data_IF_834992707174
#
_entry.id   IF_834992707174
#
_cell.length_a   1.000
_cell.length_b   1.000
_cell.length_c   1.000
_cell.angle_alpha   90.00
_cell.angle_beta   90.00
_cell.angle_gamma   90.00
#
_symmetry.space_group_name_H-M   'P 1'
#
loop_
_entity.id
_entity.type
_entity.pdbx_description
1 polymer ?
#
# COMPACT_ATOMS: atom_id res chain seq x y z
N UNK A 1 -13.76 -22.56 16.67
CA UNK A 1 -12.84 -21.54 16.29
C UNK A 1 -12.22 -20.66 15.59
N UNK A 2 -11.59 -20.03 16.23
CA UNK A 2 -11.54 -18.28 15.69
C UNK A 2 -10.87 -18.98 14.77
N UNK A 3 -10.71 -18.18 13.01
CA UNK A 3 -9.95 -18.42 11.87
C UNK A 3 -9.03 -17.19 11.60
N UNK A 4 -9.46 -15.99 12.32
CA UNK A 4 -9.04 -14.96 11.72
C UNK A 4 -7.88 -14.37 11.42
N UNK A 5 -6.64 -15.39 13.06
CA UNK A 5 -5.40 -14.88 13.17
C UNK A 5 -4.45 -15.87 11.89
N UNK A 6 -4.74 -17.19 12.35
CA UNK A 6 -4.17 -17.64 10.86
C UNK A 6 -4.30 -17.51 9.81
N UNK A 7 -5.94 -17.06 9.39
CA UNK A 7 -6.20 -16.23 8.14
C UNK A 7 -5.38 -15.28 7.91
N UNK A 8 -5.16 -14.11 9.06
CA UNK A 8 -4.29 -13.36 8.21
C UNK A 8 -2.34 -13.33 8.49
N UNK A 9 -2.31 -14.75 9.11
CA UNK A 9 -0.73 -14.88 9.09
C UNK A 9 -0.67 -15.35 7.53
N UNK A 10 -1.34 -16.33 7.00
CA UNK A 10 -1.80 -16.69 5.73
C UNK A 10 -1.51 -15.63 4.62
N UNK A 11 -2.38 -14.24 4.89
CA UNK A 11 -2.00 -13.50 3.94
C UNK A 11 -0.47 -13.14 4.24
N UNK A 12 0.13 -12.54 5.08
CA UNK A 12 1.35 -11.66 5.27
C UNK A 12 2.16 -12.98 4.69
N UNK A 13 2.07 -14.06 4.70
CA UNK A 13 2.99 -15.10 3.99
C UNK A 13 2.97 -15.41 2.46
N UNK A 14 1.59 -15.11 2.00
CA UNK A 14 1.77 -14.67 0.84
C UNK A 14 2.25 -13.74 0.15
N UNK A 15 2.45 -12.68 0.96
CA UNK A 15 3.33 -11.24 0.52
C UNK A 15 4.87 -11.61 0.69
N UNK A 16 5.03 -12.18 1.58
CA UNK A 16 6.58 -13.00 1.77
C UNK A 16 6.51 -13.23 0.83
N UNK A 17 6.23 -14.53 0.15
CA UNK A 17 6.43 -15.00 -1.16
C UNK A 17 6.26 -14.16 -2.43
N UNK A 18 5.70 -13.23 -2.27
CA UNK A 18 6.02 -12.67 -3.40
C UNK A 18 6.92 -11.34 -3.97
N UNK A 19 7.28 -10.79 -2.33
CA UNK A 19 8.09 -10.54 -2.18
C UNK A 19 9.98 -10.93 -2.88
N UNK A 20 9.91 -12.27 -2.14
CA UNK A 20 11.27 -12.87 -2.05
C UNK A 20 11.45 -12.99 -3.54
N UNK A 21 10.13 -13.60 -5.13
CA UNK A 21 10.28 -13.75 -5.98
C UNK A 21 10.68 -12.81 -6.84
N UNK A 22 9.73 -11.39 -6.72
CA UNK A 22 10.02 -10.16 -6.75
C UNK A 22 12.04 -10.33 -7.02
N UNK A 23 13.15 -10.43 -5.72
CA UNK A 23 13.84 -9.88 -5.30
C UNK A 23 14.43 -10.98 -6.12
N UNK A 24 14.18 -12.33 -6.14
CA UNK A 24 15.20 -13.07 -7.01
C UNK A 24 14.96 -12.77 -8.71
N UNK A 25 13.97 -12.58 -8.83
CA UNK A 25 13.40 -12.17 -10.13
C UNK A 25 14.53 -11.44 -10.78
N UNK A 26 14.84 -10.16 -10.37
CA UNK A 26 15.34 -8.86 -10.39
C UNK A 26 16.82 -9.23 -10.59
N UNK A 27 17.11 -9.77 -9.25
CA UNK A 27 18.54 -10.36 -9.62
C UNK A 27 18.59 -11.23 -10.36
N UNK A 28 18.36 -11.87 -11.00
CA UNK A 28 18.38 -13.02 -12.44
C UNK A 28 18.12 -12.23 -13.75
N UNK A 29 19.26 -11.31 -14.08
CA UNK A 29 19.27 -10.44 -15.37
C UNK A 29 18.40 -10.90 -16.11
N UNK A 30 18.31 -12.57 -17.06
CA UNK A 30 18.32 -13.57 -17.84
C UNK A 30 17.26 -13.90 -17.87
N UNK A 31 16.73 -14.10 -16.92
CA UNK A 31 15.03 -15.23 -16.93
C UNK A 31 14.31 -14.72 -16.84
N UNK A 32 13.87 -13.33 -17.69
CA UNK A 32 12.96 -11.89 -17.46
C UNK A 32 11.54 -12.49 -17.67
N UNK A 33 11.41 -12.86 -18.85
CA UNK A 33 9.65 -12.18 -19.73
C UNK A 33 9.00 -14.00 -19.29
N UNK A 34 9.21 -14.55 -19.19
CA UNK A 34 8.75 -15.91 -19.04
C UNK A 34 8.25 -16.04 -17.70
N UNK A 35 8.68 -15.46 -16.66
CA UNK A 35 8.92 -16.10 -15.15
C UNK A 35 8.12 -14.69 -15.12
N UNK A 36 8.40 -13.45 -15.23
CA UNK A 36 7.56 -11.98 -15.20
C UNK A 36 6.50 -12.23 -15.67
N UNK A 37 5.85 -12.78 -16.87
CA UNK A 37 4.69 -13.22 -16.90
C UNK A 37 3.74 -14.33 -16.25
N UNK A 38 4.32 -15.18 -15.72
CA UNK A 38 4.19 -16.04 -14.60
C UNK A 38 3.64 -15.91 -13.31
N UNK A 39 4.35 -15.10 -13.01
CA UNK A 39 4.06 -14.40 -11.64
C UNK A 39 3.21 -13.58 -11.95
N UNK A 40 3.03 -12.74 -12.49
CA UNK A 40 1.90 -11.82 -12.37
C UNK A 40 0.37 -12.24 -12.84
N UNK A 41 0.83 -13.54 -13.46
CA UNK A 41 -0.44 -14.45 -13.71
C UNK A 41 -0.71 -14.94 -12.80
N UNK A 42 0.22 -15.16 -11.34
CA UNK A 42 -0.22 -15.81 -9.91
C UNK A 42 -0.44 -14.76 -8.90
N UNK A 43 0.11 -13.52 -9.02
CA UNK A 43 -0.50 -12.41 -8.45
C UNK A 43 -1.98 -12.05 -9.05
N UNK A 44 -2.45 -12.27 -10.03
CA UNK A 44 -3.87 -11.93 -10.32
C UNK A 44 -4.65 -12.78 -9.51
N UNK A 45 -4.49 -13.97 -9.55
CA UNK A 45 -5.20 -15.24 -9.73
C UNK A 45 -5.53 -14.57 -7.50
N UNK A 46 -4.19 -14.86 -7.04
CA UNK A 46 -4.43 -14.25 -5.57
C UNK A 46 -5.14 -12.77 -5.44
N UNK A 47 -4.93 -11.92 -6.27
CA UNK A 47 -6.07 -10.49 -6.37
C UNK A 47 -7.53 -10.98 -6.28
N UNK A 48 -7.89 -11.80 -6.77
CA UNK A 48 -8.84 -12.52 -7.29
C UNK A 48 -9.64 -12.87 -5.74
N UNK A 49 -8.80 -14.19 -5.02
CA UNK A 49 -8.93 -14.38 -4.08
C UNK A 49 -9.29 -13.55 -3.16
N UNK A 50 -8.29 -12.35 -2.81
CA UNK A 50 -8.14 -11.52 -1.66
C UNK A 50 -9.33 -10.83 -1.96
N UNK A 51 -10.07 -9.94 -3.17
CA UNK A 51 -11.40 -9.76 -3.55
C UNK A 51 -12.24 -10.39 -3.08
N UNK A 52 -12.29 -11.81 -3.35
CA UNK A 52 -13.52 -12.82 -3.13
C UNK A 52 -13.94 -12.69 -1.19
N UNK A 53 -12.57 -12.40 -0.62
CA UNK A 53 -12.34 -12.45 0.87
C UNK A 53 -12.76 -10.85 1.87
N UNK A 54 -12.35 -9.81 0.74
CA UNK A 54 -13.18 -8.45 1.17
C UNK A 54 -14.17 -8.50 0.93
N UNK A 55 -15.15 -9.25 0.29
CA UNK A 55 -16.61 -9.26 -0.17
C UNK A 55 -17.44 -10.06 0.68
N UNK A 56 -16.41 -11.26 1.17
CA UNK A 56 -17.23 -11.85 2.32
C UNK A 56 -17.26 -11.28 3.63
N UNK A 57 -19.33 -11.12 4.01
CA UNK A 57 -19.60 -10.19 5.56
C UNK A 57 -18.71 -10.80 6.40
N UNK A 58 -18.77 -12.23 6.76
CA UNK A 58 -18.08 -12.76 8.00
C UNK A 58 -16.49 -12.90 8.30
N UNK A 59 -15.85 -11.83 7.19
CA UNK A 59 -14.45 -11.20 7.71
C UNK A 59 -14.29 -10.64 8.47
N UNK A 60 -13.68 -10.89 9.75
CA UNK A 60 -13.29 -10.40 11.06
C UNK A 60 -12.54 -8.65 10.62
N UNK A 61 -12.42 -7.94 11.00
CA UNK A 61 -12.14 -6.53 11.07
C UNK A 61 -10.60 -6.86 10.61
N UNK A 62 -9.74 -7.56 11.71
CA UNK A 62 -8.37 -7.23 11.68
C UNK A 62 -7.40 -8.60 9.98
N UNK A 63 -8.41 -9.38 9.92
CA UNK A 63 -8.51 -10.37 8.88
C UNK A 63 -8.77 -9.38 7.50
N UNK A 64 -9.52 -8.42 7.38
CA UNK A 64 -9.84 -7.35 6.91
C UNK A 64 -8.86 -6.56 6.36
N UNK A 65 -7.67 -6.06 7.35
CA UNK A 65 -6.65 -5.20 6.99
C UNK A 65 -6.25 -5.86 6.83
N UNK A 66 -5.72 -7.14 7.19
CA UNK A 66 -4.71 -8.11 6.40
C UNK A 66 -4.90 -8.20 5.01
N UNK A 67 -6.11 -8.87 4.56
CA UNK A 67 -6.07 -8.64 3.24
C UNK A 67 -6.25 -7.72 2.28
N UNK A 68 -6.45 -6.25 2.83
CA UNK A 68 -6.29 -5.07 2.57
C UNK A 68 -5.19 -4.73 1.84
N UNK A 69 -4.43 -5.09 2.73
CA UNK A 69 -2.53 -4.79 3.14
C UNK A 69 -1.93 -6.02 2.18
N UNK A 70 -2.54 -6.97 1.89
CA UNK A 70 -1.99 -8.10 1.28
C UNK A 70 -2.54 -7.77 -0.52
N UNK A 71 -3.74 -6.84 -0.82
CA UNK A 71 -4.36 -6.61 -1.90
C UNK A 71 -3.15 -5.57 -2.55
N UNK A 72 -2.84 -4.70 -1.53
CA UNK A 72 -1.72 -3.87 -1.97
C UNK A 72 -0.24 -3.68 -2.21
N UNK A 73 0.01 -4.93 -1.65
CA UNK A 73 1.65 -5.49 -1.75
C UNK A 73 1.43 -5.83 -3.16
N UNK A 74 0.32 -6.64 -2.80
CA UNK A 74 0.59 -8.07 -4.68
C UNK A 74 0.44 -6.96 -6.08
N UNK A 75 -0.45 -5.54 -5.41
CA UNK A 75 -0.75 -4.90 -6.64
C UNK A 75 1.01 -4.11 -6.96
N UNK A 76 1.06 -3.69 -5.94
CA UNK A 76 2.56 -3.16 -5.93
C UNK A 76 3.68 -4.10 -6.51
N UNK A 77 4.14 -5.00 -6.54
CA UNK A 77 4.69 -6.58 -7.27
C UNK A 77 4.34 -6.48 -8.25
N UNK A 78 2.97 -6.62 -8.51
CA UNK A 78 2.74 -6.58 -9.88
C UNK A 78 3.14 -5.15 -11.08
N UNK A 79 2.84 -4.19 -10.23
CA UNK A 79 3.51 -2.74 -10.97
C UNK A 79 5.19 -2.69 -11.32
N UNK A 80 5.69 -3.30 -10.48
CA UNK A 80 6.93 -2.98 -10.10
C UNK A 80 7.55 -4.23 -11.31
N UNK A 81 7.04 -5.53 -11.23
CA UNK A 81 7.18 -6.20 -12.45
C UNK A 81 6.78 -5.83 -14.01
N UNK A 82 5.52 -5.23 -13.52
CA UNK A 82 5.22 -4.40 -15.26
C UNK A 82 6.42 -3.88 -15.83
N UNK A 83 6.69 -2.77 -14.63
CA UNK A 83 7.63 -1.55 -15.05
C UNK A 83 9.16 -2.07 -15.45
N UNK A 84 9.36 -3.19 -14.88
CA UNK A 84 10.74 -3.70 -15.12
C UNK A 84 11.19 -3.90 -16.26
N UNK A 85 11.91 -3.65 -17.17
CA UNK A 85 12.61 -3.93 -18.42
C UNK A 85 14.30 -3.88 -18.14
N UNK A 86 14.66 -4.65 -18.68
CA UNK A 86 16.10 -4.75 -19.28
C UNK A 86 16.21 -4.21 -20.30
N UNK A 87 17.17 -3.59 -20.38
CA UNK A 87 18.01 -2.83 -21.46
C UNK A 87 17.25 -1.55 -21.89
N UNK A 88 16.39 -0.99 -21.96
CA UNK A 88 15.96 0.59 -22.00
C UNK A 88 16.39 1.32 -21.62
N UNK A 89 16.78 2.68 -22.58
CA UNK A 89 17.64 3.91 -22.48
C UNK A 89 16.58 4.26 -21.48
N UNK A 90 17.12 5.71 -21.03
CA UNK A 90 16.22 6.35 -19.75
C UNK A 90 15.22 6.94 -21.21
N UNK A 91 13.97 6.52 -20.77
CA UNK A 91 12.57 7.14 -21.83
C UNK A 91 11.82 7.23 -20.81
N UNK A 92 11.81 7.66 -20.03
CA UNK A 92 11.21 7.90 -18.77
C UNK A 92 11.48 8.38 -17.14
N UNK A 93 10.97 8.64 -16.46
CA UNK A 93 11.69 9.05 -14.83
C UNK A 93 10.45 8.25 -14.85
N UNK A 94 10.89 6.76 -13.81
CA UNK A 94 10.24 5.52 -13.16
C UNK A 94 9.58 6.03 -12.13
N UNK A 95 8.19 6.08 -12.41
CA UNK A 95 7.48 6.29 -10.99
C UNK A 95 8.05 5.83 -9.40
N UNK A 96 8.00 6.84 -8.59
CA UNK A 96 8.30 6.39 -7.46
C UNK A 96 7.29 6.30 -6.29
N UNK A 97 5.44 6.54 -6.65
CA UNK A 97 4.61 6.15 -6.23
C UNK A 97 3.59 6.22 -7.08
N UNK A 98 2.57 5.11 -7.00
CA UNK A 98 1.22 5.44 -7.38
C UNK A 98 -0.01 5.27 -6.45
N UNK A 99 -0.94 5.53 -7.12
CA UNK A 99 -2.41 5.58 -6.40
C UNK A 99 -3.44 4.53 -6.94
N UNK A 100 -3.74 4.03 -5.76
CA UNK A 100 -5.06 3.12 -6.38
C UNK A 100 -6.68 3.25 -5.04
N UNK A 101 -7.59 3.19 -5.76
CA UNK A 101 -8.67 3.13 -5.20
C UNK A 101 -8.83 1.40 -4.51
N UNK A 102 -9.23 1.18 -3.35
CA UNK A 102 -9.59 0.01 -2.53
C UNK A 102 -11.16 -0.50 -3.10
N UNK A 103 -11.06 -1.20 -3.45
CA UNK A 103 -12.77 -1.66 -3.26
C UNK A 103 -13.20 -1.73 -1.68
N UNK A 104 -14.46 -0.96 -1.42
CA UNK A 104 -15.01 -0.62 -0.75
C UNK A 104 -16.11 -1.67 -0.52
N UNK A 105 -16.29 -2.88 0.72
CA UNK A 105 -17.17 -3.78 0.62
C UNK A 105 -18.22 -2.91 1.01
N UNK A 106 -18.44 -2.09 1.47
CA UNK A 106 -19.83 -1.33 1.88
C UNK A 106 -20.24 -0.16 0.78
N UNK A 107 -21.31 -0.20 -0.01
CA UNK A 107 -21.79 1.04 -1.25
C UNK A 107 -22.29 2.06 -0.15
N UNK A 108 -21.13 2.73 0.38
CA UNK A 108 -21.26 3.44 1.65
C UNK A 108 -20.42 4.63 1.05
N UNK A 109 -20.18 5.90 1.93
CA UNK A 109 -20.29 7.09 1.20
C UNK A 109 -18.45 7.07 1.90
N UNK A 110 -18.04 6.11 2.19
CA UNK A 110 -16.47 6.13 2.62
C UNK A 110 -15.83 5.56 1.69
N UNK A 111 -14.93 6.64 0.86
CA UNK A 111 -13.55 5.75 0.37
C UNK A 111 -12.55 5.69 0.82
N UNK A 112 -11.44 4.96 0.03
CA UNK A 112 -10.53 4.42 0.60
C UNK A 112 -9.21 4.42 -0.70
N UNK A 113 -8.18 5.75 -1.01
CA UNK A 113 -6.84 5.32 -1.26
C UNK A 113 -6.41 5.42 -1.45
N UNK A 114 -5.34 4.29 -1.80
CA UNK A 114 -3.83 3.89 -1.55
C UNK A 114 -2.97 4.85 -2.05
N UNK A 115 -2.15 5.12 -1.65
CA UNK A 115 -0.65 5.97 -2.08
C UNK A 115 0.33 4.51 -1.89
N UNK A 116 0.94 3.50 -2.74
CA UNK A 116 1.92 2.83 -2.84
C UNK A 116 3.26 3.42 -3.21
N UNK A 117 4.19 3.03 -2.16
CA UNK A 117 5.52 3.71 -2.38
C UNK A 117 6.25 2.69 -3.40
N UNK A 118 7.14 2.93 -4.12
CA UNK A 118 7.69 2.32 -5.27
C UNK A 118 8.94 2.27 -4.85
N UNK A 119 9.57 2.90 -5.05
CA UNK A 119 11.02 3.33 -4.51
C UNK A 119 11.94 4.07 -4.03
N UNK A 120 11.08 4.70 -2.71
CA UNK A 120 11.45 5.91 -1.69
C UNK A 120 12.15 4.58 -0.71
N UNK A 121 13.60 5.72 -0.49
CA UNK A 121 13.93 4.62 0.64
C UNK A 121 13.63 5.73 2.35
N UNK A 122 13.79 7.04 1.52
CA UNK A 122 13.44 8.19 2.36
C UNK A 122 11.87 8.50 2.44
N UNK A 123 11.37 8.69 3.91
CA UNK A 123 10.12 8.80 4.03
C UNK A 123 9.61 10.14 3.99
N UNK A 124 10.33 10.90 4.22
CA UNK A 124 10.63 12.70 3.89
C UNK A 124 10.07 12.31 1.87
N UNK A 125 10.85 12.08 1.30
CA UNK A 125 10.92 11.81 -0.33
C UNK A 125 9.67 11.38 -0.56
N UNK A 126 8.75 10.34 0.30
CA UNK A 126 7.80 9.54 0.17
C UNK A 126 6.72 10.36 0.32
N UNK A 127 6.66 11.20 1.71
CA UNK A 127 5.21 11.96 1.46
C UNK A 127 5.46 13.36 0.44
N UNK A 128 6.48 13.81 0.16
CA UNK A 128 6.57 15.34 -0.79
C UNK A 128 5.77 14.34 -2.00
N UNK A 129 6.02 13.48 -2.71
CA UNK A 129 5.72 12.61 -4.03
C UNK A 129 3.95 11.89 -3.56
N UNK A 130 3.70 11.32 -2.05
CA UNK A 130 2.16 11.61 -1.84
C UNK A 130 1.13 12.44 -1.70
N UNK A 131 1.61 13.45 -1.47
CA UNK A 131 0.87 14.70 -1.24
C UNK A 131 0.51 15.14 -2.56
N UNK A 132 1.08 14.80 -3.88
CA UNK A 132 1.06 14.96 -5.35
C UNK A 132 -0.16 14.09 -5.42
N UNK A 133 -0.17 12.79 -4.98
CA UNK A 133 -1.37 12.11 -5.40
C UNK A 133 -2.70 12.26 -4.77
N UNK A 134 -2.36 12.58 -3.25
CA UNK A 134 -3.82 12.76 -2.19
C UNK A 134 -4.20 14.21 -2.41
N UNK A 135 -3.54 15.14 -2.64
CA UNK A 135 -4.04 16.27 -3.58
C UNK A 135 -4.90 16.12 -4.41
N UNK A 136 -4.51 15.41 -5.56
CA UNK A 136 -5.37 15.64 -6.99
C UNK A 136 -6.56 14.04 -6.66
N UNK A 137 -6.34 13.21 -5.74
CA UNK A 137 -7.25 12.56 -5.01
C UNK A 137 -8.56 13.31 -4.41
N UNK A 138 -8.53 14.36 -2.97
CA UNK A 138 -9.26 14.94 -2.71
C UNK A 138 -9.53 15.91 -3.21
N UNK A 139 -9.07 16.80 -4.76
CA UNK A 139 -9.46 17.69 -5.69
C UNK A 139 -10.91 16.77 -6.22
N UNK A 140 -10.56 15.94 -6.79
CA UNK A 140 -11.83 15.02 -7.22
C UNK A 140 -12.78 14.53 -6.77
N UNK A 141 -12.78 14.44 -5.32
CA UNK A 141 -13.87 13.95 -4.36
C UNK A 141 -14.40 15.58 -4.47
N UNK A 142 -13.80 16.70 -3.84
CA UNK A 142 -14.72 17.86 -3.97
C UNK A 142 -15.78 17.88 -5.21
N UNK A 143 -15.26 17.86 -6.06
CA UNK A 143 -16.82 17.63 -7.21
C UNK A 143 -17.97 17.43 -6.84
N UNK A 144 -17.80 16.42 -5.69
CA UNK A 144 -18.97 15.49 -5.63
C UNK A 144 -19.77 16.04 -4.98
N UNK A 145 -18.63 15.99 -3.66
CA UNK A 145 -18.79 16.17 -2.18
C UNK A 145 -18.59 17.43 -1.89
N UNK A 146 -18.64 18.40 -0.96
CA UNK A 146 -18.12 20.07 -0.86
C UNK A 146 -17.15 19.94 0.46
N UNK A 147 -17.83 18.67 1.33
CA UNK A 147 -17.06 18.55 2.73
C UNK A 147 -16.81 17.19 3.18
N UNK A 148 -15.63 16.76 3.00
CA UNK A 148 -15.33 15.79 3.50
C UNK A 148 -14.65 15.38 4.79
N UNK A 149 -14.93 13.90 4.88
CA UNK A 149 -14.19 13.76 6.56
C UNK A 149 -13.01 12.60 6.29
N UNK A 150 -11.86 12.75 6.53
CA UNK A 150 -10.57 12.48 6.44
C UNK A 150 -9.95 11.74 7.38
N UNK A 151 -8.50 10.92 7.03
CA UNK A 151 -7.76 10.09 8.02
C UNK A 151 -7.41 9.81 7.01
N UNK A 152 -5.91 9.17 7.53
CA UNK A 152 -5.01 8.08 7.20
C UNK A 152 -4.78 7.10 7.65
N UNK A 153 -4.10 6.54 6.96
CA UNK A 153 -3.47 5.01 7.42
C UNK A 153 -2.00 5.16 6.97
N UNK A 154 -1.08 5.06 7.67
CA UNK A 154 0.28 4.70 7.02
C UNK A 154 0.49 2.56 7.49
N UNK A 155 1.16 2.33 6.70
CA UNK A 155 1.88 1.16 6.65
C UNK A 155 2.93 1.15 6.39
N UNK A 156 3.92 0.30 7.17
CA UNK A 156 5.49 0.09 6.92
C UNK A 156 5.78 -0.83 7.08
N UNK A 157 6.52 -1.47 6.11
CA UNK A 157 7.46 -2.59 7.06
C UNK A 157 8.46 -2.84 7.48
N UNK A 158 8.74 -3.20 8.74
CA UNK A 158 9.58 -2.69 9.74
C UNK A 158 10.51 -4.20 9.34
N UNK A 159 11.72 -4.10 9.97
CA UNK A 159 12.52 -4.90 10.29
C UNK A 159 13.66 -4.69 11.26
N UNK A 160 13.16 -5.95 12.30
CA UNK A 160 13.76 -6.13 13.43
C UNK A 160 14.66 -7.15 13.62
N UNK A 161 16.24 -6.74 13.78
CA UNK A 161 17.28 -8.23 13.32
C UNK A 161 17.62 -7.95 14.67
N UNK A 162 17.15 -9.73 15.46
CA UNK A 162 17.68 -10.15 16.49
C UNK A 162 18.62 -11.20 16.38
N UNK A 163 19.66 -11.54 17.00
CA UNK A 163 20.60 -12.42 17.10
C UNK A 163 20.61 -13.42 15.45
N UNK A 164 21.02 -12.68 14.36
CA UNK A 164 20.94 -13.26 13.25
C UNK A 164 19.66 -13.33 12.31
N UNK A 165 18.43 -13.19 13.18
CA UNK A 165 17.68 -13.57 12.63
C UNK A 165 16.50 -11.87 12.38
N UNK A 166 16.22 -12.09 10.83
CA UNK A 166 15.45 -10.81 10.68
C UNK A 166 14.05 -11.20 10.50
N UNK A 167 13.49 -10.36 11.30
CA UNK A 167 12.17 -10.25 11.89
C UNK A 167 11.46 -9.03 10.89
N UNK A 168 9.83 -9.14 9.87
CA UNK A 168 9.67 -8.36 9.27
C UNK A 168 8.34 -8.14 10.10
N UNK A 169 7.73 -7.18 10.14
CA UNK A 169 6.52 -7.02 10.60
C UNK A 169 6.06 -6.06 10.10
N UNK A 170 4.65 -5.78 9.82
CA UNK A 170 4.07 -4.42 9.06
C UNK A 170 3.59 -3.69 10.57
N UNK A 171 3.97 -2.43 10.34
CA UNK A 171 3.29 -1.44 11.67
C UNK A 171 2.20 -0.29 10.97
N UNK A 172 1.40 -0.31 11.45
CA UNK A 172 0.08 0.77 11.14
C UNK A 172 0.02 1.72 12.06
N UNK A 173 -0.58 2.89 11.39
CA UNK A 173 -0.53 4.35 12.65
C UNK A 173 -1.11 4.70 11.65
N UNK A 174 -2.67 4.77 12.34
CA UNK A 174 -3.82 5.38 11.85
C UNK A 174 -4.07 7.33 12.41
N UNK A 175 -4.08 8.30 11.89
CA UNK A 175 -4.15 9.46 11.74
C UNK A 175 -6.27 8.98 12.46
N UNK A 176 -6.00 10.54 13.30
CA UNK A 176 -7.97 11.23 13.52
C UNK A 176 -8.03 11.47 12.18
N UNK A 177 -9.94 11.38 12.60
CA UNK A 177 -10.75 12.05 11.34
C UNK A 177 -10.58 13.45 11.67
N UNK A 178 -10.42 13.94 10.20
CA UNK A 178 -10.36 15.90 10.29
C UNK A 178 -11.34 16.10 9.49
N UNK A 179 -11.71 16.89 9.39
CA UNK A 179 -12.68 17.57 7.91
C UNK A 179 -12.25 18.38 7.07
N UNK A 180 -12.38 18.40 6.20
CA UNK A 180 -11.99 19.10 5.05
C UNK A 180 -12.83 19.93 4.16
N UNK A 181 -12.52 21.02 3.59
CA UNK A 181 -13.74 21.44 2.58
C UNK A 181 -12.58 22.03 1.44
N UNK A 182 -13.38 22.66 0.57
CA UNK A 182 -12.35 23.54 -1.08
C UNK A 182 -11.47 24.51 -0.46
N UNK A 183 -11.97 25.08 0.69
CA UNK A 183 -10.92 26.37 1.10
C UNK A 183 -9.53 25.93 2.32
N UNK A 184 -9.85 24.74 2.72
CA UNK A 184 -8.53 24.03 2.85
C UNK A 184 -7.42 24.02 2.17
N UNK A 185 -6.06 24.28 3.36
CA UNK A 185 -5.12 24.51 2.42
C UNK A 185 -4.38 23.04 2.88
N UNK A 186 -4.61 22.13 1.80
CA UNK A 186 -4.73 20.60 1.38
C UNK A 186 -2.89 20.40 1.91
N UNK A 187 -2.32 21.18 1.45
CA UNK A 187 -0.55 20.74 2.10
C UNK A 187 -0.04 20.84 3.47
N UNK A 188 -1.27 21.93 4.10
CA UNK A 188 -0.81 22.33 5.21
C UNK A 188 -1.56 21.15 6.36
N UNK A 189 -2.33 21.19 5.07
CA UNK A 189 -3.45 20.02 6.70
C UNK A 189 -2.59 18.65 6.46
N UNK A 190 -2.00 18.37 5.32
CA UNK A 190 -1.52 17.00 4.67
C UNK A 190 -0.81 16.89 5.74
N UNK A 191 0.16 18.30 6.15
CA UNK A 191 1.52 18.10 6.66
C UNK A 191 1.12 18.20 8.53
N UNK A 192 0.15 18.60 8.71
CA UNK A 192 -0.23 19.02 10.09
C UNK A 192 -0.87 17.36 10.83
N UNK A 193 -1.83 16.93 10.01
CA UNK A 193 -2.47 15.81 10.21
C UNK A 193 -1.80 14.45 9.81
N UNK A 194 -1.34 14.08 8.99
CA UNK A 194 -0.51 13.01 8.40
C UNK A 194 1.28 12.77 8.53
N UNK A 195 1.63 13.54 8.10
CA UNK A 195 3.01 13.23 8.12
C UNK A 195 3.47 13.75 9.00
N UNK A 196 3.60 15.10 10.01
CA UNK A 196 3.65 15.14 11.58
C UNK A 196 3.60 14.31 12.47
N UNK A 197 2.54 13.20 12.70
CA UNK A 197 1.81 12.51 13.26
C UNK A 197 2.50 11.21 12.99
N UNK A 198 2.93 10.69 11.60
CA UNK A 198 2.86 9.63 11.64
C UNK A 198 4.79 9.81 11.67
N UNK A 199 5.29 10.77 11.66
CA UNK A 199 6.95 11.27 11.78
C UNK A 199 6.88 11.12 13.49
N UNK A 200 5.95 11.34 14.45
CA UNK A 200 6.49 11.23 15.47
C UNK A 200 6.02 9.79 16.17
N UNK A 201 4.93 9.50 15.64
CA UNK A 201 4.86 7.89 15.89
C UNK A 201 6.14 6.69 15.77
N UNK A 202 6.40 7.22 14.51
CA UNK A 202 7.74 6.29 14.41
C UNK A 202 9.19 6.74 14.84
N UNK A 203 9.04 7.81 15.36
CA UNK A 203 10.49 8.19 16.41
C UNK A 203 10.29 7.78 17.76
N UNK A 204 8.57 7.17 18.28
CA UNK A 204 8.54 6.45 19.43
C UNK A 204 8.41 4.70 19.65
N UNK A 205 9.25 4.61 18.15
CA UNK A 205 9.46 3.02 17.38
C UNK A 205 10.62 2.90 18.40
N UNK A 206 11.05 1.66 19.41
CA UNK A 206 11.72 1.39 19.90
C UNK A 206 12.64 -0.03 19.05
#
# INVERSE_FOLDING_TARGET
MDLSEPFSESVKNTVKIFKKAYETLTEKRRAFESDKKRWIKVINENLKFFYKALKNKYIGVNSRKAVHTGVVHLKRYKFLLESFHVGRGPSSTPKKVVSEDTVSAFVSRIHTGVIINLKHVDIHDFFIDAFNLFEHQIQTKFSVMPILKVNGTFCGEFIKSSDGIDINDFKYFNTRNAIIDRTTNLQQWFKDNIVDKILIMLSQIK
#
